data_IF_455456491826
#
_entry.id   IF_455456491826
#
_cell.length_a   1.000
_cell.length_b   1.000
_cell.length_c   1.000
_cell.angle_alpha   90.00
_cell.angle_beta   90.00
_cell.angle_gamma   90.00
#
_symmetry.space_group_name_H-M   'P 1'
#
loop_
_entity.id
_entity.type
_entity.pdbx_description
1 polymer ?
#
# COMPACT_ATOMS: atom_id res chain seq x y z
N UNK A 1 16.10 18.62 -42.67
CA UNK A 1 17.34 18.84 -43.19
C UNK A 1 18.05 18.06 -44.12
N UNK A 2 18.18 18.17 -45.41
CA UNK A 2 18.48 17.39 -46.36
C UNK A 2 19.98 17.67 -46.94
N UNK A 3 20.90 17.10 -46.66
CA UNK A 3 22.13 17.52 -47.31
C UNK A 3 22.40 16.46 -48.75
N UNK A 4 22.63 16.76 -49.89
CA UNK A 4 22.77 16.41 -51.16
C UNK A 4 24.90 16.91 -50.98
N UNK A 5 25.42 15.73 -51.11
CA UNK A 5 26.37 15.87 -51.62
C UNK A 5 26.41 15.31 -53.29
N UNK A 6 26.99 15.82 -54.28
CA UNK A 6 27.31 15.64 -55.72
C UNK A 6 28.43 15.60 -56.27
N UNK A 7 28.63 14.23 -56.74
CA UNK A 7 29.08 13.85 -57.59
C UNK A 7 30.27 14.96 -58.34
N UNK A 8 31.42 15.11 -58.38
CA UNK A 8 32.12 15.64 -59.74
C UNK A 8 33.18 14.23 -60.33
N UNK A 9 32.96 14.30 -61.72
CA UNK A 9 33.56 13.18 -62.30
C UNK A 9 35.01 13.74 -63.04
N UNK A 10 36.04 12.92 -63.02
CA UNK A 10 37.51 13.10 -63.40
C UNK A 10 37.57 12.04 -64.31
N UNK A 11 37.43 12.77 -66.08
CA UNK A 11 37.78 11.77 -66.79
C UNK A 11 39.28 11.94 -66.97
N UNK A 12 40.12 11.14 -66.95
CA UNK A 12 41.65 10.51 -67.33
C UNK A 12 42.01 9.78 -68.13
N UNK A 13 42.18 9.69 -69.53
CA UNK A 13 42.37 8.93 -70.93
C UNK A 13 44.51 8.82 -70.67
N UNK A 14 44.22 7.71 -70.44
CA UNK A 14 45.75 7.59 -70.94
C UNK A 14 46.41 5.92 -71.00
N UNK A 15 46.09 5.89 -72.22
CA UNK A 15 46.82 4.33 -73.28
C UNK A 15 48.02 4.55 -72.94
N UNK A 16 48.65 3.64 -72.10
CA UNK A 16 50.22 3.04 -72.91
C UNK A 16 49.83 1.03 -73.00
N UNK A 17 50.09 0.81 -74.54
CA UNK A 17 50.34 -0.82 -74.94
C UNK A 17 51.44 -0.77 -74.28
N UNK A 18 51.67 -1.75 -73.67
CA UNK A 18 53.00 -1.74 -72.92
C UNK A 18 52.93 -4.02 -73.30
N UNK A 19 53.34 -4.12 -74.78
CA UNK A 19 53.27 -5.75 -74.83
C UNK A 19 54.70 -6.22 -74.27
N UNK A 20 53.77 -7.11 -72.99
CA UNK A 20 54.40 -8.21 -72.40
C UNK A 20 53.93 -9.46 -73.30
N UNK A 21 55.60 -10.24 -73.27
CA UNK A 21 55.67 -11.65 -74.08
C UNK A 21 54.76 -12.66 -73.32
N UNK A 22 54.01 -13.63 -74.11
CA UNK A 22 53.13 -14.49 -73.92
C UNK A 22 53.58 -15.29 -73.01
N UNK A 23 53.44 -15.18 -71.39
CA UNK A 23 53.89 -16.11 -70.30
C UNK A 23 52.77 -17.83 -71.10
N UNK A 24 54.24 -18.43 -71.33
CA UNK A 24 53.73 -19.81 -71.13
C UNK A 24 52.59 -20.60 -69.94
N UNK A 25 51.73 -20.30 -69.90
CA UNK A 25 50.30 -20.66 -69.10
C UNK A 25 50.45 -21.76 -68.55
N UNK A 26 50.70 -23.42 -69.43
CA UNK A 26 50.87 -24.79 -68.63
C UNK A 26 51.62 -24.85 -67.56
N UNK A 27 51.33 -24.75 -67.02
CA UNK A 27 51.72 -25.40 -65.35
C UNK A 27 50.86 -24.87 -64.16
N UNK A 28 50.64 -23.72 -63.71
CA UNK A 28 50.49 -22.79 -62.95
C UNK A 28 48.82 -23.39 -62.53
N UNK A 29 48.06 -23.95 -63.41
CA UNK A 29 46.43 -24.21 -62.98
C UNK A 29 45.95 -24.99 -61.49
N UNK A 30 46.93 -26.08 -61.42
CA UNK A 30 46.75 -27.33 -60.30
C UNK A 30 47.20 -26.23 -59.22
N UNK A 31 48.45 -26.07 -58.68
CA UNK A 31 48.46 -25.06 -58.08
C UNK A 31 47.45 -23.95 -57.66
N UNK A 32 46.84 -23.02 -57.77
CA UNK A 32 45.82 -22.18 -57.99
C UNK A 32 45.15 -22.58 -57.62
N UNK A 33 44.77 -23.29 -58.15
CA UNK A 33 42.91 -24.23 -57.84
C UNK A 33 43.18 -24.57 -56.50
N UNK A 34 44.33 -25.62 -56.00
CA UNK A 34 44.51 -26.58 -54.78
C UNK A 34 44.61 -24.89 -53.70
N UNK A 35 45.01 -23.91 -54.11
CA UNK A 35 45.09 -22.66 -52.80
C UNK A 35 44.26 -22.04 -52.94
N UNK A 36 43.14 -22.12 -54.32
CA UNK A 36 41.52 -21.43 -53.93
C UNK A 36 40.61 -22.18 -53.45
N UNK A 37 40.72 -23.59 -53.29
CA UNK A 37 39.83 -24.57 -52.61
C UNK A 37 39.98 -24.68 -51.67
N UNK A 38 41.94 -24.09 -50.68
CA UNK A 38 41.95 -23.95 -49.44
C UNK A 38 41.69 -22.89 -48.58
N UNK A 39 41.85 -21.71 -49.25
CA UNK A 39 41.35 -20.82 -48.63
C UNK A 39 39.67 -20.48 -48.93
N UNK A 40 38.93 -21.63 -50.01
CA UNK A 40 37.40 -21.72 -49.67
C UNK A 40 36.93 -22.94 -48.19
N UNK A 41 37.94 -23.15 -48.23
CA UNK A 41 37.48 -24.33 -47.20
C UNK A 41 37.33 -23.76 -46.09
N UNK A 42 38.79 -23.19 -45.19
CA UNK A 42 39.75 -22.19 -44.66
C UNK A 42 37.69 -20.89 -43.97
N UNK A 43 37.42 -20.48 -45.33
CA UNK A 43 36.45 -19.78 -44.83
C UNK A 43 34.55 -20.29 -44.93
N UNK A 44 34.72 -21.25 -45.37
CA UNK A 44 33.54 -22.48 -45.05
C UNK A 44 33.43 -22.68 -43.46
N UNK A 45 34.54 -23.15 -42.54
CA UNK A 45 34.74 -23.26 -41.66
C UNK A 45 34.57 -22.46 -41.18
N UNK A 46 35.02 -21.17 -40.87
CA UNK A 46 34.88 -19.86 -40.44
C UNK A 46 33.69 -19.68 -40.06
N UNK A 47 32.95 -19.91 -41.39
CA UNK A 47 31.91 -18.88 -41.52
C UNK A 47 30.81 -20.09 -41.11
N UNK A 48 30.70 -21.07 -40.71
CA UNK A 48 29.95 -22.48 -39.93
C UNK A 48 30.00 -22.25 -38.28
N UNK A 49 31.69 -22.09 -38.18
CA UNK A 49 31.98 -21.50 -36.89
C UNK A 49 31.00 -20.17 -36.14
N UNK A 50 31.10 -19.09 -36.94
CA UNK A 50 30.47 -17.70 -36.35
C UNK A 50 28.87 -17.59 -36.21
N UNK A 51 28.39 -19.06 -37.94
CA UNK A 51 26.82 -19.14 -37.85
C UNK A 51 26.64 -19.84 -36.20
N UNK A 52 27.13 -20.46 -35.61
CA UNK A 52 27.07 -21.80 -34.84
C UNK A 52 27.30 -21.13 -33.63
N UNK A 53 28.13 -19.87 -33.15
CA UNK A 53 27.96 -19.06 -32.12
C UNK A 53 27.02 -17.83 -32.30
N UNK A 54 26.65 -17.60 -33.49
CA UNK A 54 25.87 -16.74 -33.18
C UNK A 54 23.71 -17.55 -33.00
N UNK A 55 23.68 -18.71 -33.28
CA UNK A 55 22.54 -19.29 -33.11
C UNK A 55 22.93 -19.80 -31.22
N UNK A 56 23.84 -20.04 -30.65
CA UNK A 56 24.23 -19.84 -29.40
C UNK A 56 23.71 -18.99 -28.57
N UNK A 57 23.77 -17.75 -29.59
CA UNK A 57 24.23 -15.87 -28.75
C UNK A 57 22.50 -16.02 -28.75
N UNK A 58 21.82 -15.87 -29.85
CA UNK A 58 20.53 -16.08 -30.28
C UNK A 58 19.90 -17.03 -29.61
N UNK A 59 19.72 -18.34 -28.88
CA UNK A 59 19.72 -19.33 -28.26
C UNK A 59 19.30 -18.41 -26.62
N UNK A 60 20.86 -18.09 -26.08
CA UNK A 60 21.30 -17.75 -24.56
C UNK A 60 20.11 -16.77 -24.36
N UNK A 61 19.87 -15.36 -25.72
CA UNK A 61 19.33 -14.27 -25.20
C UNK A 61 17.95 -14.53 -24.92
N UNK A 62 17.41 -15.98 -26.18
CA UNK A 62 15.86 -15.58 -26.06
C UNK A 62 15.43 -16.49 -25.09
N UNK A 63 16.47 -17.10 -24.18
CA UNK A 63 16.31 -17.83 -22.95
C UNK A 63 16.44 -16.64 -21.50
N UNK A 64 17.59 -16.07 -21.97
CA UNK A 64 17.22 -14.82 -20.78
C UNK A 64 16.17 -14.01 -20.81
N UNK A 65 15.61 -13.44 -22.11
CA UNK A 65 14.18 -12.51 -22.05
C UNK A 65 13.28 -13.67 -21.61
N UNK A 66 12.51 -14.97 -21.74
CA UNK A 66 11.96 -16.02 -21.47
C UNK A 66 11.79 -15.66 -19.95
N UNK A 67 13.33 -16.08 -19.05
CA UNK A 67 13.13 -16.29 -17.94
C UNK A 67 13.26 -14.91 -17.15
N UNK A 68 13.07 -13.61 -17.70
CA UNK A 68 13.20 -12.00 -17.46
C UNK A 68 11.76 -12.34 -16.93
N UNK A 69 10.80 -12.69 -18.76
CA UNK A 69 9.24 -12.15 -18.44
C UNK A 69 8.72 -12.99 -17.42
N UNK A 70 8.92 -14.61 -17.07
CA UNK A 70 8.84 -15.37 -16.17
C UNK A 70 8.91 -14.62 -15.05
N UNK A 71 9.96 -14.28 -14.61
CA UNK A 71 10.35 -13.24 -12.95
C UNK A 71 9.29 -12.31 -12.84
N UNK A 72 9.07 -11.37 -14.21
CA UNK A 72 7.85 -10.10 -14.33
C UNK A 72 6.55 -10.71 -13.71
N UNK A 73 6.36 -11.55 -14.55
CA UNK A 73 4.79 -11.94 -14.21
C UNK A 73 4.51 -13.23 -12.65
N UNK A 74 5.72 -13.22 -12.61
CA UNK A 74 5.77 -13.95 -10.99
C UNK A 74 5.75 -12.88 -10.10
N UNK A 75 5.95 -12.12 -10.09
CA UNK A 75 6.05 -10.72 -9.26
C UNK A 75 4.65 -10.04 -9.25
N UNK A 76 4.24 -10.03 -10.36
CA UNK A 76 2.65 -9.45 -10.83
C UNK A 76 1.59 -10.61 -10.15
N UNK A 77 2.23 -11.67 -10.04
CA UNK A 77 1.47 -12.60 -9.45
C UNK A 77 1.39 -12.89 -7.91
N UNK A 78 2.80 -12.47 -7.25
CA UNK A 78 2.97 -12.75 -6.42
C UNK A 78 1.77 -11.10 -5.24
N UNK A 79 2.10 -10.52 -6.38
CA UNK A 79 1.37 -9.37 -5.79
C UNK A 79 0.27 -9.14 -5.29
N UNK A 80 -0.45 -9.37 -6.89
CA UNK A 80 -1.74 -9.93 -6.93
C UNK A 80 -2.75 -10.85 -6.29
N UNK A 81 -1.24 -11.87 -5.74
CA UNK A 81 -2.43 -12.94 -4.94
C UNK A 81 -1.51 -13.17 -2.97
N UNK A 82 -1.59 -11.71 -3.07
CA UNK A 82 -0.27 -11.50 -1.79
C UNK A 82 -0.98 -12.50 -0.31
N UNK A 83 -0.07 -13.25 -0.61
CA UNK A 83 -0.21 -14.22 1.07
C UNK A 83 -0.29 -13.52 2.33
N UNK A 84 -1.49 -12.69 2.53
CA UNK A 84 -1.22 -11.88 3.84
C UNK A 84 -1.11 -12.39 5.44
N UNK A 85 -2.04 -13.47 5.42
CA UNK A 85 -2.16 -14.18 6.80
C UNK A 85 -0.24 -15.11 7.17
N UNK A 86 0.56 -15.25 5.94
CA UNK A 86 1.49 -15.97 6.33
C UNK A 86 2.63 -15.18 6.40
N UNK A 87 2.60 -13.89 5.36
CA UNK A 87 3.25 -12.69 5.50
C UNK A 87 3.19 -11.75 6.81
N UNK A 88 2.22 -11.86 7.20
CA UNK A 88 1.93 -10.87 8.57
C UNK A 88 2.61 -11.57 9.74
N UNK A 89 1.91 -12.71 9.67
CA UNK A 89 2.66 -13.28 10.91
C UNK A 89 4.10 -13.59 10.83
N UNK A 90 5.21 -13.09 10.00
CA UNK A 90 7.01 -13.09 9.91
C UNK A 90 6.83 -11.82 10.92
N UNK A 91 8.30 -11.80 11.43
CA UNK A 91 9.05 -11.62 12.48
C UNK A 91 10.27 -10.11 11.55
N UNK A 92 10.26 -9.39 12.14
CA UNK A 92 11.57 -8.86 11.09
C UNK A 92 12.78 -9.23 10.95
N UNK A 93 13.03 -9.37 9.69
CA UNK A 93 13.97 -10.56 9.28
C UNK A 93 13.82 -11.69 9.15
N UNK A 94 12.39 -12.19 8.94
CA UNK A 94 12.20 -13.74 8.40
C UNK A 94 11.78 -13.24 6.93
N UNK A 95 11.41 -14.90 6.63
CA UNK A 95 11.07 -14.92 5.33
C UNK A 95 9.99 -15.84 4.61
N UNK A 96 8.94 -16.02 4.02
CA UNK A 96 8.28 -16.93 3.49
C UNK A 96 8.77 -17.28 1.89
N UNK A 97 8.48 -18.23 1.66
CA UNK A 97 9.17 -18.97 0.08
C UNK A 97 7.71 -19.76 -0.33
N UNK A 98 7.27 -19.00 -1.62
CA UNK A 98 6.12 -19.77 -2.41
C UNK A 98 6.33 -20.70 -3.05
N UNK A 99 7.81 -20.98 -3.30
CA UNK A 99 8.18 -22.18 -3.66
C UNK A 99 8.30 -22.12 -5.42
N UNK A 100 8.69 -22.93 -5.68
CA UNK A 100 8.42 -22.99 -7.61
C UNK A 100 6.85 -22.72 -7.90
N UNK A 101 6.24 -21.98 -9.13
CA UNK A 101 5.33 -22.17 -9.13
C UNK A 101 5.24 -21.97 -10.71
N UNK A 102 4.73 -22.70 -11.72
CA UNK A 102 4.77 -22.87 -13.37
C UNK A 102 3.51 -22.01 -13.41
N UNK A 103 4.11 -21.13 -14.71
CA UNK A 103 3.22 -20.17 -15.37
C UNK A 103 2.54 -21.41 -16.97
N UNK A 104 1.50 -20.90 -17.46
CA UNK A 104 0.78 -21.69 -18.48
C UNK A 104 1.99 -22.03 -19.64
N UNK A 105 2.67 -20.65 -20.03
CA UNK A 105 3.99 -21.17 -20.76
C UNK A 105 4.87 -21.88 -20.89
N UNK A 106 5.12 -22.89 -19.62
CA UNK A 106 5.76 -23.47 -19.42
C UNK A 106 7.15 -23.46 -18.69
N UNK A 107 6.93 -21.49 -18.65
CA UNK A 107 7.97 -21.07 -17.71
C UNK A 107 7.79 -21.25 -16.35
N UNK A 108 8.59 -20.94 -15.18
CA UNK A 108 8.10 -21.25 -13.98
C UNK A 108 9.40 -19.49 -13.15
N UNK A 109 8.68 -19.65 -11.87
CA UNK A 109 9.02 -18.96 -11.07
C UNK A 109 8.71 -19.32 -9.79
N UNK A 110 9.94 -18.92 -8.93
CA UNK A 110 9.80 -18.67 -7.30
C UNK A 110 10.19 -17.74 -6.64
N UNK A 111 9.43 -17.04 -5.76
CA UNK A 111 9.14 -15.57 -5.05
C UNK A 111 9.19 -15.91 -3.59
N UNK A 112 10.07 -14.95 -3.00
CA UNK A 112 10.65 -15.30 -1.49
C UNK A 112 10.25 -13.75 -1.33
N UNK A 113 9.62 -13.51 -0.02
CA UNK A 113 9.04 -12.54 0.86
C UNK A 113 9.88 -11.98 1.72
N UNK A 114 10.79 -11.28 1.94
CA UNK A 114 11.50 -10.52 2.89
C UNK A 114 10.41 -9.83 4.38
N UNK A 115 10.73 -10.19 5.53
CA UNK A 115 9.75 -8.69 6.11
C UNK A 115 11.04 -7.56 6.27
N UNK A 116 11.05 -6.61 5.97
CA UNK A 116 12.51 -5.77 6.54
C UNK A 116 11.46 -4.21 7.10
N UNK A 117 11.60 -4.01 8.19
CA UNK A 117 10.67 -3.09 9.26
C UNK A 117 11.51 -1.93 8.75
N UNK A 118 11.29 -0.80 8.52
CA UNK A 118 12.04 0.67 8.43
C UNK A 118 11.43 1.85 8.86
N UNK A 119 11.77 2.17 9.49
CA UNK A 119 11.17 3.39 10.64
C UNK A 119 9.72 2.95 11.17
N UNK A 120 9.68 1.92 11.36
CA UNK A 120 8.26 1.20 12.14
C UNK A 120 7.42 0.81 11.11
N UNK A 121 7.39 0.88 9.88
CA UNK A 121 6.51 0.35 9.09
C UNK A 121 6.96 -0.78 8.51
N UNK A 122 5.69 -1.77 8.72
CA UNK A 122 5.96 -3.12 8.05
C UNK A 122 6.07 -2.76 6.54
N UNK A 123 7.75 -2.95 5.58
CA UNK A 123 7.81 -3.06 4.69
C UNK A 123 8.74 -4.66 4.11
N UNK A 124 8.25 -4.83 3.01
CA UNK A 124 8.89 -6.22 2.35
C UNK A 124 9.66 -6.55 1.13
N UNK A 125 10.31 -6.97 1.05
CA UNK A 125 11.57 -6.86 0.12
C UNK A 125 10.87 -8.43 -0.95
N UNK A 126 10.44 -8.35 -1.84
CA UNK A 126 10.01 -9.57 -2.82
C UNK A 126 11.48 -9.85 -3.79
N UNK A 127 11.73 -10.82 -3.39
CA UNK A 127 12.80 -11.79 -4.69
C UNK A 127 12.23 -12.76 -5.60
N UNK A 128 12.20 -12.30 -6.90
CA UNK A 128 11.45 -13.53 -7.47
C UNK A 128 12.35 -13.66 -8.50
N UNK A 129 12.92 -15.19 -9.02
CA UNK A 129 13.58 -15.90 -9.92
C UNK A 129 12.52 -16.45 -10.58
N UNK A 130 12.83 -16.14 -11.97
CA UNK A 130 12.23 -16.76 -13.28
C UNK A 130 13.29 -17.69 -13.87
N UNK A 131 12.64 -18.92 -14.53
CA UNK A 131 13.41 -19.53 -15.14
C UNK A 131 12.40 -20.36 -15.78
N UNK A 132 13.13 -20.95 -17.35
CA UNK A 132 12.43 -22.03 -18.23
C UNK A 132 12.32 -22.98 -17.34
N UNK A 133 11.32 -24.35 -17.99
CA UNK A 133 10.89 -25.24 -17.57
C UNK A 133 12.27 -26.06 -17.51
N UNK A 134 13.20 -26.10 -18.21
CA UNK A 134 14.87 -26.48 -17.94
C UNK A 134 15.92 -25.84 -17.26
N UNK A 135 15.93 -26.50 -16.17
CA UNK A 135 16.56 -26.21 -15.64
C UNK A 135 18.00 -26.04 -14.83
N UNK A 136 18.59 -26.06 -16.94
CA UNK A 136 19.77 -25.76 -17.02
C UNK A 136 19.80 -24.51 -17.75
N UNK A 137 18.91 -23.84 -17.86
CA UNK A 137 18.36 -23.02 -18.26
C UNK A 137 18.82 -21.57 -17.14
N UNK A 138 19.34 -20.07 -17.27
CA UNK A 138 19.80 -19.38 -16.38
C UNK A 138 18.80 -18.80 -16.04
N UNK A 139 18.71 -18.57 -14.54
CA UNK A 139 18.03 -17.96 -13.62
C UNK A 139 18.11 -16.37 -13.08
N UNK A 140 17.13 -15.86 -13.86
CA UNK A 140 17.06 -14.27 -13.63
C UNK A 140 16.24 -14.02 -12.40
N UNK A 141 17.11 -12.97 -11.32
CA UNK A 141 16.65 -12.34 -10.33
C UNK A 141 15.91 -11.33 -9.87
N UNK A 142 14.67 -10.93 -10.27
CA UNK A 142 14.08 -9.59 -10.02
C UNK A 142 13.77 -9.41 -8.34
N UNK A 143 14.08 -8.00 -7.92
CA UNK A 143 13.82 -7.38 -6.97
C UNK A 143 12.92 -6.39 -6.76
N UNK A 144 11.58 -6.41 -6.27
CA UNK A 144 10.51 -5.90 -5.99
C UNK A 144 10.25 -5.13 -4.00
N UNK A 145 10.19 -4.38 -3.72
CA UNK A 145 9.71 -3.78 -2.51
C UNK A 145 8.24 -3.75 -2.45
N UNK A 146 7.48 -3.93 -1.33
CA UNK A 146 6.38 -3.91 -0.95
C UNK A 146 6.37 -3.10 0.40
N UNK A 147 5.73 -1.97 0.54
CA UNK A 147 5.25 -1.66 1.76
C UNK A 147 4.07 -1.75 2.32
N UNK A 148 3.55 -1.94 3.38
CA UNK A 148 2.04 -2.27 4.23
C UNK A 148 1.26 -0.66 3.69
N UNK A 149 0.33 -0.57 3.44
CA UNK A 149 -0.45 0.60 3.18
C UNK A 149 -0.72 1.16 4.42
N UNK A 150 -0.65 2.49 4.46
CA UNK A 150 -1.33 2.75 6.25
C UNK A 150 -2.65 3.03 6.42
N UNK A 151 -2.78 2.41 7.58
CA UNK A 151 -5.11 2.72 7.51
C UNK A 151 -4.63 4.03 7.59
N UNK A 152 -4.14 4.69 8.81
CA UNK A 152 -3.92 6.06 9.18
C UNK A 152 -3.14 6.61 9.21
N UNK A 153 -3.06 6.88 7.72
CA UNK A 153 -2.07 8.00 7.10
C UNK A 153 -2.12 9.56 7.51
N UNK A 154 -3.54 9.80 7.40
CA UNK A 154 -4.22 10.62 8.14
C UNK A 154 -4.63 10.99 9.04
N UNK A 155 -5.06 11.94 9.68
CA UNK A 155 -5.87 12.98 10.92
C UNK A 155 -7.08 12.03 10.24
N UNK A 156 -7.80 12.15 9.37
CA UNK A 156 -9.30 12.10 9.22
C UNK A 156 -8.61 11.66 7.34
N UNK A 157 -9.50 10.78 6.99
CA UNK A 157 -9.20 10.05 5.67
C UNK A 157 -11.08 9.69 5.66
N UNK A 158 -11.79 10.84 4.57
CA UNK A 158 -12.83 10.56 4.17
C UNK A 158 -12.99 9.64 2.60
N UNK A 159 -13.45 8.99 2.23
CA UNK A 159 -13.77 8.29 1.14
C UNK A 159 -14.97 9.16 0.20
N UNK A 160 -15.36 9.84 0.84
CA UNK A 160 -16.44 10.83 0.39
C UNK A 160 -16.25 11.96 0.82
N UNK A 161 -17.11 13.00 1.13
CA UNK A 161 -16.88 14.16 1.59
C UNK A 161 -16.15 14.30 3.14
N UNK A 162 -15.34 15.53 2.95
CA UNK A 162 -15.21 16.06 4.75
C UNK A 162 -15.61 17.51 5.03
N UNK A 163 -16.56 17.43 6.17
CA UNK A 163 -16.78 18.39 6.42
C UNK A 163 -16.34 18.82 7.70
N UNK A 164 -15.92 19.95 8.11
CA UNK A 164 -15.17 20.59 9.20
C UNK A 164 -16.04 22.49 9.61
N UNK A 165 -16.91 21.99 10.32
CA UNK A 165 -17.29 22.97 10.65
C UNK A 165 -17.72 23.47 12.47
N UNK A 166 -17.02 24.07 12.98
CA UNK A 166 -16.84 24.23 14.64
C UNK A 166 -15.87 23.05 14.99
N UNK A 167 -14.72 22.70 14.19
CA UNK A 167 -14.12 21.51 14.53
C UNK A 167 -13.13 22.14 15.43
N UNK A 168 -12.87 22.94 15.87
CA UNK A 168 -11.76 23.12 17.20
C UNK A 168 -10.44 23.27 16.33
N UNK A 169 -9.88 22.77 16.47
CA UNK A 169 -8.11 22.48 16.32
C UNK A 169 -7.89 21.01 15.85
N UNK A 170 -7.25 21.03 14.50
CA UNK A 170 -6.62 19.54 14.22
C UNK A 170 -4.73 19.48 14.45
N UNK A 171 -4.26 18.87 14.98
CA UNK A 171 -3.04 18.66 15.43
C UNK A 171 -2.18 17.44 15.49
N UNK A 172 -1.65 16.91 15.73
CA UNK A 172 -0.78 15.82 15.98
C UNK A 172 0.76 15.68 16.99
N UNK A 173 0.50 14.38 17.66
CA UNK A 173 1.33 13.97 18.34
C UNK A 173 1.65 12.61 18.23
N UNK A 174 2.93 11.86 18.59
CA UNK A 174 3.28 10.30 19.00
C UNK A 174 2.78 9.82 19.98
N UNK A 175 1.94 8.71 19.97
CA UNK A 175 1.87 7.87 21.22
C UNK A 175 3.28 7.08 21.91
N UNK A 176 4.12 7.01 20.92
CA UNK A 176 5.10 6.08 20.61
C UNK A 176 6.20 6.72 22.18
N UNK A 177 5.85 8.26 21.52
CA UNK A 177 6.62 9.11 21.90
C UNK A 177 6.12 9.43 23.89
N UNK A 178 5.19 9.47 23.83
CA UNK A 178 4.90 9.75 25.30
C UNK A 178 3.41 10.02 25.07
N UNK A 179 2.41 10.92 26.02
CA UNK A 179 1.28 11.07 26.23
C UNK A 179 1.45 12.08 25.50
N UNK A 180 0.10 12.66 24.58
CA UNK A 180 -0.07 14.30 24.06
C UNK A 180 0.65 15.11 25.23
N UNK A 181 0.88 16.22 24.44
CA UNK A 181 1.40 17.44 25.37
C UNK A 181 0.92 18.75 24.35
N UNK A 182 0.85 19.92 24.85
CA UNK A 182 0.98 21.07 24.04
C UNK A 182 1.84 21.25 23.35
N UNK A 183 3.03 21.39 24.53
CA UNK A 183 4.20 21.63 24.12
C UNK A 183 5.21 20.48 22.82
N UNK A 184 4.19 19.06 22.51
CA UNK A 184 5.28 18.38 22.21
C UNK A 184 4.21 17.95 20.76
N UNK A 185 2.69 19.01 20.85
CA UNK A 185 2.04 18.06 19.56
C UNK A 185 2.51 19.12 18.62
N UNK A 186 2.59 18.44 17.49
CA UNK A 186 3.11 18.83 16.05
C UNK A 186 2.27 19.11 15.16
N UNK A 187 2.84 19.51 13.76
CA UNK A 187 1.89 20.39 12.69
C UNK A 187 1.35 19.14 11.42
N UNK A 188 1.39 17.96 11.54
CA UNK A 188 1.38 16.55 10.53
C UNK A 188 -0.23 16.65 10.64
N UNK A 189 -0.96 17.18 11.08
CA UNK A 189 -2.47 16.30 11.14
C UNK A 189 -3.04 16.50 10.05
N UNK A 190 -2.29 15.75 8.72
CA UNK A 190 -2.90 15.84 7.58
C UNK A 190 -4.30 15.43 7.32
N UNK A 191 -5.17 15.89 6.49
CA UNK A 191 -6.45 15.42 6.00
C UNK A 191 -6.71 15.24 4.91
N UNK A 192 -7.73 14.46 4.12
CA UNK A 192 -7.71 13.70 3.00
C UNK A 192 -9.25 13.17 2.54
N UNK A 193 -9.76 13.79 1.51
CA UNK A 193 -10.88 13.58 0.83
C UNK A 193 -10.72 12.80 -0.36
N UNK A 194 -12.08 11.82 -0.72
CA UNK A 194 -11.76 11.44 -2.24
C UNK A 194 -12.71 12.39 -2.84
N UNK A 195 -13.58 13.16 -2.19
CA UNK A 195 -14.89 14.11 -2.40
C UNK A 195 -14.33 15.35 -2.33
N UNK A 196 -15.63 16.55 -2.18
CA UNK A 196 -15.69 17.87 -1.30
C UNK A 196 -14.41 17.92 0.08
N UNK A 197 -14.13 18.79 -0.07
CA UNK A 197 -13.81 19.26 1.67
C UNK A 197 -14.13 20.85 1.95
N UNK A 198 -14.55 20.71 3.20
CA UNK A 198 -14.77 22.45 3.79
C UNK A 198 -14.03 22.32 4.94
N UNK A 199 -13.56 23.31 5.43
CA UNK A 199 -13.38 23.97 6.33
C UNK A 199 -13.34 25.50 6.91
N UNK A 200 -14.62 25.25 8.19
CA UNK A 200 -14.69 26.53 8.51
C UNK A 200 -14.94 26.85 9.87
N UNK A 201 -14.18 27.76 11.05
CA UNK A 201 -14.17 27.80 12.23
C UNK A 201 -13.09 26.61 12.69
N UNK A 202 -12.23 26.31 12.00
CA UNK A 202 -11.34 25.43 12.26
C UNK A 202 -10.08 25.26 11.81
N UNK A 203 -8.71 24.88 12.67
CA UNK A 203 -7.35 25.08 12.46
C UNK A 203 -7.17 23.76 12.09
N UNK A 204 -6.77 23.86 10.86
CA UNK A 204 -6.13 22.43 10.91
C UNK A 204 -4.43 22.38 10.51
N UNK A 205 -3.89 21.85 11.57
CA UNK A 205 -2.08 21.84 11.41
C UNK A 205 -1.33 20.85 11.11
N UNK A 206 -1.63 21.01 9.67
CA UNK A 206 -1.58 19.91 8.74
C UNK A 206 -1.80 20.57 7.29
N UNK A 207 -1.65 19.92 6.06
CA UNK A 207 -2.41 19.75 4.70
C UNK A 207 -3.62 19.23 4.72
N UNK A 208 -4.21 20.07 4.09
CA UNK A 208 -5.72 20.07 3.08
C UNK A 208 -5.46 18.94 2.33
N UNK A 209 -6.12 17.70 1.60
CA UNK A 209 -5.98 17.52 0.32
C UNK A 209 -7.09 17.06 -0.12
N UNK A 210 -8.10 17.05 -1.38
CA UNK A 210 -9.29 16.38 -1.72
C UNK A 210 -9.28 16.15 -2.98
N UNK A 211 -10.19 15.09 -3.51
CA UNK A 211 -10.02 15.38 -5.05
C UNK A 211 -10.97 15.87 -5.58
N UNK A 212 -12.32 16.22 -5.07
CA UNK A 212 -13.15 17.35 -5.46
C UNK A 212 -11.93 19.13 -5.22
N UNK A 213 -12.94 19.66 -4.37
CA UNK A 213 -12.82 21.11 -3.24
C UNK A 213 -11.58 21.38 -2.57
N UNK A 214 -11.38 21.84 -2.38
CA UNK A 214 -10.87 22.36 -0.74
C UNK A 214 -11.52 23.60 -1.18
N UNK A 215 -12.69 23.88 0.06
CA UNK A 215 -13.36 25.02 0.57
C UNK A 215 -12.67 25.72 1.98
N UNK A 216 -12.23 26.61 2.42
CA UNK A 216 -12.02 27.75 2.99
C UNK A 216 -13.03 28.28 3.76
N UNK A 217 -13.94 28.16 4.33
CA UNK A 217 -15.10 29.07 4.97
C UNK A 217 -14.39 29.99 5.57
N UNK A 218 -15.24 30.52 6.82
CA UNK A 218 -15.25 31.71 7.42
C UNK A 218 -14.44 31.33 8.42
N UNK A 219 -13.19 31.97 9.10
CA UNK A 219 -12.26 31.70 10.13
C UNK A 219 -11.71 30.06 9.61
N UNK A 220 -12.03 29.45 8.55
CA UNK A 220 -10.97 28.03 8.55
C UNK A 220 -10.17 28.17 8.05
N UNK A 221 -8.59 27.68 9.04
CA UNK A 221 -7.15 27.94 8.67
C UNK A 221 -6.50 26.29 8.54
N UNK A 222 -5.81 26.40 7.24
CA UNK A 222 -5.09 25.52 6.97
C UNK A 222 -3.36 25.68 6.87
N UNK A 223 -2.88 25.18 7.56
CA UNK A 223 -1.24 25.58 8.26
C UNK A 223 -0.64 25.18 7.59
N UNK A 224 -0.70 23.98 6.42
CA UNK A 224 -0.07 22.96 5.42
C UNK A 224 -0.14 23.88 4.40
N UNK A 225 -0.04 22.64 3.56
CA UNK A 225 -0.41 23.09 2.47
C UNK A 225 -1.78 22.86 1.52
N UNK A 226 -2.82 23.13 0.59
CA UNK A 226 -4.50 22.65 0.39
C UNK A 226 -3.84 22.49 -0.64
N UNK A 227 -4.57 21.20 -1.07
CA UNK A 227 -4.63 20.81 -2.30
C UNK A 227 -5.82 20.81 -3.19
N UNK A 228 -6.35 20.78 -4.46
CA UNK A 228 -7.81 20.05 -4.89
C UNK A 228 -7.69 19.41 -5.93
N UNK A 229 -8.54 19.05 -6.54
CA UNK A 229 -7.90 18.29 -7.51
C UNK A 229 -6.73 16.91 -7.68
N UNK A 230 -7.06 16.31 -6.52
CA UNK A 230 -5.78 15.56 -6.16
C UNK A 230 -6.35 13.95 -6.91
N UNK A 231 -5.56 13.12 -7.09
CA UNK A 231 -5.28 11.90 -7.79
C UNK A 231 -6.52 11.02 -6.67
N UNK A 232 -7.29 10.33 -6.77
CA UNK A 232 -7.94 9.49 -5.94
C UNK A 232 -7.50 8.70 -5.45
N UNK A 233 -7.24 8.51 -3.91
CA UNK A 233 -6.44 7.50 -3.59
C UNK A 233 -7.47 6.07 -3.64
N UNK A 234 -7.09 5.07 -3.60
CA UNK A 234 -7.92 3.97 -3.64
C UNK A 234 -8.85 3.53 -2.50
N UNK A 235 -9.64 3.34 -2.57
CA UNK A 235 -11.11 3.14 -1.75
C UNK A 235 -10.46 2.16 -0.34
N UNK A 236 -10.59 2.48 0.78
CA UNK A 236 -10.17 1.43 2.22
C UNK A 236 -11.10 0.48 1.90
N UNK A 237 -10.78 -0.91 2.44
CA UNK A 237 -11.52 -2.00 2.14
C UNK A 237 -11.94 -2.32 3.74
N UNK A 238 -13.70 -2.42 3.57
CA UNK A 238 -14.44 -3.02 4.11
C UNK A 238 -13.80 -4.55 5.04
N UNK A 239 -13.96 -4.49 6.36
CA UNK A 239 -13.12 -5.53 7.34
C UNK A 239 -14.19 -6.39 7.17
N UNK A 240 -14.01 -7.96 6.86
CA UNK A 240 -14.80 -9.01 7.29
C UNK A 240 -15.24 -9.26 8.91
N UNK A 241 -16.68 -9.08 9.04
CA UNK A 241 -17.28 -9.38 10.44
C UNK A 241 -16.60 -10.66 10.68
N UNK A 242 -15.68 -10.69 12.32
CA UNK A 242 -15.39 -11.96 12.51
C UNK A 242 -16.41 -13.60 12.63
N UNK A 243 -15.63 -14.14 12.23
CA UNK A 243 -16.64 -15.45 12.34
C UNK A 243 -17.12 -16.41 13.59
N UNK A 244 -18.77 -16.79 13.60
CA UNK A 244 -18.91 -17.16 14.73
C UNK A 244 -19.89 -16.37 15.77
N UNK A 245 -20.38 -14.98 14.94
CA UNK A 245 -21.31 -14.38 15.44
C UNK A 245 -20.95 -13.56 16.05
N UNK A 246 -22.30 -12.50 16.94
CA UNK A 246 -21.68 -11.42 18.12
C UNK A 246 -21.29 -12.16 19.00
N UNK A 247 -20.19 -11.51 19.90
CA UNK A 247 -19.68 -11.93 21.35
C UNK A 247 -20.55 -12.61 22.41
N UNK A 248 -20.52 -14.10 22.86
CA UNK A 248 -21.19 -14.37 23.90
C UNK A 248 -21.32 -13.43 24.73
N UNK A 249 -22.65 -13.82 25.56
CA UNK A 249 -23.23 -12.78 26.39
C UNK A 249 -22.25 -12.61 27.70
N UNK A 250 -21.81 -14.15 28.08
CA UNK A 250 -20.82 -14.07 29.34
C UNK A 250 -19.51 -12.99 29.03
N UNK A 251 -19.22 -12.93 28.19
CA UNK A 251 -17.57 -12.08 28.02
C UNK A 251 -18.34 -10.57 28.09
N UNK A 252 -19.53 -9.63 28.05
CA UNK A 252 -20.11 -8.67 28.13
C UNK A 252 -20.21 -8.65 29.46
N UNK A 253 -20.21 -7.37 30.93
CA UNK A 253 -20.44 -7.29 31.87
C UNK A 253 -21.88 -6.79 31.93
N UNK A 254 -22.41 -7.31 32.50
CA UNK A 254 -24.06 -7.03 32.18
C UNK A 254 -24.57 -6.61 33.96
N UNK A 255 -25.47 -5.07 34.21
CA UNK A 255 -25.72 -4.75 35.47
C UNK A 255 -26.51 -3.53 35.33
N UNK A 256 -26.61 -2.71 36.41
CA UNK A 256 -27.63 -1.78 36.18
C UNK A 256 -27.00 -0.67 35.45
N UNK A 257 -27.87 -0.40 33.91
CA UNK A 257 -27.55 0.40 33.33
C UNK A 257 -26.58 -0.10 32.42
N UNK A 258 -26.38 -1.57 32.08
CA UNK A 258 -25.62 -1.81 31.19
C UNK A 258 -26.52 -3.10 30.13
N UNK A 259 -27.48 -3.09 29.17
CA UNK A 259 -27.91 -4.13 28.67
C UNK A 259 -26.92 -4.55 27.19
N UNK A 260 -27.08 -6.46 27.14
CA UNK A 260 -26.43 -6.96 26.55
C UNK A 260 -26.82 -7.99 25.47
N UNK A 261 -27.45 -8.07 24.28
CA UNK A 261 -28.06 -9.50 23.40
C UNK A 261 -27.28 -9.80 22.29
N UNK A 262 -26.70 -11.12 22.87
CA UNK A 262 -25.41 -11.56 21.48
C UNK A 262 -27.06 -11.93 20.93
N UNK A 263 -28.04 -12.02 20.93
CA UNK A 263 -28.85 -12.53 19.42
C UNK A 263 -28.96 -11.38 18.70
N UNK A 264 -29.21 -10.02 19.14
CA UNK A 264 -29.61 -8.76 18.45
C UNK A 264 -28.08 -8.39 18.39
N UNK A 265 -26.81 -8.81 18.97
CA UNK A 265 -25.75 -7.93 18.99
C UNK A 265 -25.61 -6.26 19.59
N UNK A 266 -26.84 -5.89 20.00
CA UNK A 266 -26.50 -4.34 20.54
C UNK A 266 -26.30 -4.18 22.10
N UNK A 267 -25.46 -3.60 22.14
CA UNK A 267 -25.08 -3.13 23.46
C UNK A 267 -25.62 -1.60 23.88
N UNK A 268 -26.26 -1.79 25.18
CA UNK A 268 -26.43 -0.17 25.63
C UNK A 268 -26.20 -0.27 27.04
N UNK A 269 -25.57 1.31 27.14
CA UNK A 269 -25.18 1.36 28.19
C UNK A 269 -25.72 3.03 28.53
N UNK A 270 -26.62 3.03 30.04
CA UNK A 270 -27.38 4.26 30.38
C UNK A 270 -27.52 4.54 31.77
N UNK A 271 -27.95 5.51 32.58
CA UNK A 271 -28.09 6.29 33.24
C UNK A 271 -26.95 6.24 34.25
N UNK A 272 -25.63 6.77 33.38
CA UNK A 272 -24.46 7.10 33.73
C UNK A 272 -24.04 5.91 34.29
N UNK A 273 -23.97 4.49 33.93
CA UNK A 273 -23.58 3.19 33.95
C UNK A 273 -21.88 3.53 33.19
N UNK A 274 -20.99 2.23 33.58
CA UNK A 274 -20.03 1.89 33.21
C UNK A 274 -19.93 0.82 32.63
N UNK A 275 -19.47 0.55 31.22
CA UNK A 275 -18.74 -1.16 30.33
C UNK A 275 -17.83 -0.92 30.42
N UNK A 276 -17.09 -2.09 30.94
CA UNK A 276 -15.68 -2.34 31.07
C UNK A 276 -15.56 -3.74 30.24
N UNK A 277 -14.41 -3.33 29.21
CA UNK A 277 -14.03 -4.65 28.33
C UNK A 277 -12.96 -4.91 28.25
N UNK A 278 -12.57 -6.08 29.19
CA UNK A 278 -11.46 -6.67 29.64
C UNK A 278 -10.53 -8.03 28.08
N UNK A 279 -11.78 -7.99 27.24
CA UNK A 279 -10.57 -9.20 26.27
C UNK A 279 -10.39 -8.41 24.85
N UNK A 280 -9.77 -9.09 24.26
CA UNK A 280 -8.75 -8.34 23.43
C UNK A 280 -9.81 -8.34 21.85
N UNK A 281 -10.72 -8.50 21.71
CA UNK A 281 -11.85 -9.01 20.73
C UNK A 281 -12.86 -8.84 20.94
N UNK A 282 -13.95 -7.83 19.94
CA UNK A 282 -15.36 -7.64 20.27
C UNK A 282 -15.95 -7.89 19.09
N UNK A 283 -17.31 -8.19 18.57
CA UNK A 283 -17.88 -8.26 17.65
C UNK A 283 -19.71 -7.82 18.50
N UNK A 284 -20.04 -6.53 17.68
CA UNK A 284 -21.07 -6.15 18.29
C UNK A 284 -22.01 -5.65 16.89
N UNK A 285 -23.76 -5.82 17.24
CA UNK A 285 -24.28 -4.87 16.01
C UNK A 285 -23.95 -3.26 15.93
N UNK A 286 -24.47 -2.92 17.07
CA UNK A 286 -24.37 -1.31 17.65
C UNK A 286 -23.78 -1.32 19.16
N UNK A 287 -23.33 0.03 19.23
CA UNK A 287 -23.09 0.11 20.86
C UNK A 287 -23.48 1.27 20.80
N UNK A 288 -24.60 1.56 22.15
CA UNK A 288 -25.32 2.99 22.60
C UNK A 288 -24.58 3.24 23.89
N UNK A 289 -24.54 4.59 24.06
CA UNK A 289 -24.24 5.28 25.09
C UNK A 289 -25.07 6.23 25.15
N UNK A 290 -25.74 6.25 26.74
CA UNK A 290 -26.65 7.40 26.78
C UNK A 290 -26.30 8.00 28.14
N UNK A 291 -26.78 9.17 28.29
CA UNK A 291 -26.89 9.56 29.84
C UNK A 291 -25.68 9.82 30.47
N UNK A 292 -24.40 10.41 30.05
CA UNK A 292 -23.46 10.39 30.29
C UNK A 292 -22.63 8.82 30.80
N UNK A 293 -22.96 8.18 30.25
CA UNK A 293 -22.63 6.54 30.67
C UNK A 293 -21.29 6.34 30.04
N UNK A 294 -20.28 5.14 30.53
CA UNK A 294 -19.16 4.82 29.95
C UNK A 294 -18.76 3.54 29.28
N UNK A 295 -18.30 3.87 28.53
CA UNK A 295 -17.32 2.64 27.94
C UNK A 295 -15.74 2.53 28.30
N UNK A 296 -15.30 2.13 29.26
CA UNK A 296 -14.01 1.92 29.38
C UNK A 296 -13.15 0.58 29.06
N UNK A 297 -11.72 0.81 28.61
CA UNK A 297 -10.98 -0.15 28.05
C UNK A 297 -9.77 -0.52 29.24
N UNK A 298 -9.56 -0.88 30.20
CA UNK A 298 -8.50 -0.88 31.12
C UNK A 298 -7.15 -1.07 30.36
N UNK A 299 -6.60 -0.23 30.20
CA UNK A 299 -4.99 -0.07 29.40
C UNK A 299 -4.53 -1.07 28.92
N UNK A 300 -4.14 -2.21 29.02
CA UNK A 300 -3.89 -3.35 27.91
C UNK A 300 -4.74 -4.77 28.65
N UNK A 301 -4.81 -5.09 27.58
CA UNK A 301 -4.40 -5.16 26.11
C UNK A 301 -5.02 -4.52 25.16
N UNK A 302 -4.48 -4.53 23.87
CA UNK A 302 -4.95 -4.20 22.68
C UNK A 302 -6.45 -4.55 22.34
N UNK A 303 -7.59 -3.99 22.65
CA UNK A 303 -9.00 -3.94 22.22
C UNK A 303 -9.17 -3.71 20.43
N UNK A 304 -9.54 -4.32 20.02
CA UNK A 304 -10.67 -4.23 18.80
C UNK A 304 -11.60 -4.53 18.98
N UNK A 305 -12.64 -3.54 18.74
CA UNK A 305 -14.42 -3.57 18.53
C UNK A 305 -15.00 -3.34 17.02
N UNK A 306 -15.25 -4.51 16.72
CA UNK A 306 -15.95 -5.14 15.04
C UNK A 306 -16.97 -4.28 15.68
N UNK A 307 -17.73 -3.31 14.62
CA UNK A 307 -19.38 -3.44 14.77
C UNK A 307 -19.75 -3.29 13.45
N UNK A 308 -20.83 -4.23 13.23
CA UNK A 308 -21.60 -4.43 11.63
C UNK A 308 -22.63 -2.95 11.70
N UNK A 309 -22.76 -1.91 12.79
CA UNK A 309 -24.15 -1.22 11.91
C UNK A 309 -23.56 -0.14 12.41
N UNK A 310 -23.77 0.29 14.05
CA UNK A 310 -23.67 1.65 14.75
C UNK A 310 -23.11 1.80 15.78
N UNK A 311 -22.09 2.99 15.96
CA UNK A 311 -21.60 3.13 17.17
C UNK A 311 -22.24 5.06 17.72
N UNK A 312 -22.79 5.18 18.50
CA UNK A 312 -23.55 5.82 19.38
C UNK A 312 -23.20 6.24 20.82
N UNK A 313 -21.80 7.47 20.70
CA UNK A 313 -21.74 7.55 22.06
C UNK A 313 -21.72 9.11 21.89
N UNK A 314 -22.90 9.75 21.29
CA UNK A 314 -23.00 10.93 21.43
C UNK A 314 -23.49 11.74 22.99
N UNK A 315 -23.76 10.77 23.76
CA UNK A 315 -24.02 11.54 24.97
C UNK A 315 -23.52 10.75 26.54
N UNK A 316 -22.30 9.73 26.05
CA UNK A 316 -21.66 8.77 26.85
C UNK A 316 -19.79 9.31 26.52
N UNK A 317 -19.15 8.49 27.15
CA UNK A 317 -17.70 8.76 26.79
C UNK A 317 -17.23 7.06 26.84
N UNK A 318 -15.96 7.48 25.88
CA UNK A 318 -15.35 6.22 25.50
C UNK A 318 -13.92 6.85 26.39
N UNK A 319 -13.26 5.91 26.71
CA UNK A 319 -12.20 5.84 27.72
C UNK A 319 -11.24 4.90 27.63
N UNK A 320 -10.33 5.26 27.21
CA UNK A 320 -8.91 4.13 27.25
C UNK A 320 -7.68 4.63 28.18
N UNK A 321 -7.71 4.17 29.50
CA UNK A 321 -7.21 3.99 30.37
C UNK A 321 -5.39 4.27 30.24
N UNK A 322 -4.74 3.83 29.13
CA UNK A 322 -3.63 3.56 28.37
C UNK A 322 -3.07 5.08 27.75
N UNK A 323 -4.08 5.87 27.46
CA UNK A 323 -3.85 6.99 26.81
C UNK A 323 -3.15 7.12 25.42
N UNK A 324 -3.47 5.63 25.15
CA UNK A 324 -2.63 5.09 23.85
C UNK A 324 -3.57 4.70 22.56
N UNK A 325 -3.57 5.67 21.42
CA UNK A 325 -5.22 5.08 20.72
C UNK A 325 -4.93 3.83 19.77
N UNK A 326 -3.83 3.56 19.96
CA UNK A 326 -3.58 1.93 19.01
C UNK A 326 -3.97 1.16 20.02
N UNK A 327 -4.32 1.33 21.43
CA UNK A 327 -5.05 -0.03 22.44
C UNK A 327 -6.39 0.06 22.27
N UNK A 328 -7.26 0.77 21.44
CA UNK A 328 -8.50 0.68 21.44
C UNK A 328 -8.71 0.95 19.67
N UNK A 329 -9.03 -0.17 18.86
CA UNK A 329 -9.55 0.04 17.60
C UNK A 329 -11.00 -0.17 17.74
N UNK A 330 -12.13 0.99 16.54
CA UNK A 330 -13.56 0.70 16.36
C UNK A 330 -13.42 0.49 14.97
N UNK A 331 -13.75 -0.69 14.58
CA UNK A 331 -13.66 -1.04 13.02
C UNK A 331 -15.30 -1.51 12.31
N UNK A 332 -15.80 -1.10 11.40
CA UNK A 332 -16.93 -1.07 10.88
C UNK A 332 -16.53 -2.59 9.84
N UNK A 333 -17.57 -3.94 9.86
CA UNK A 333 -17.31 -4.69 9.40
C UNK A 333 -18.55 -5.30 8.60
N UNK A 334 -18.90 -5.80 7.41
CA UNK A 334 -19.86 -6.41 6.93
C UNK A 334 -20.00 -5.20 5.37
N UNK A 335 -20.91 -5.48 4.74
CA UNK A 335 -21.74 -4.78 4.11
C UNK A 335 -23.00 -4.21 4.16
N UNK A 336 -23.00 -3.71 5.66
CA UNK A 336 -24.62 -2.71 5.80
C UNK A 336 -24.59 -1.48 5.00
N UNK A 337 -25.56 -1.49 4.33
CA UNK A 337 -25.57 -0.43 2.75
C UNK A 337 -26.78 0.30 3.72
N UNK A 338 -27.11 0.41 4.87
CA UNK A 338 -27.89 1.59 5.48
C UNK A 338 -26.66 2.43 6.06
N UNK A 339 -27.27 3.42 5.87
CA UNK A 339 -25.92 4.37 6.50
C UNK A 339 -26.48 4.80 8.25
N UNK A 340 -25.89 3.69 8.78
CA UNK A 340 -25.91 3.90 10.08
C UNK A 340 -24.70 4.71 10.51
N UNK A 341 -25.02 5.85 11.47
CA UNK A 341 -24.83 7.36 11.90
C UNK A 341 -22.94 6.37 12.75
N UNK A 342 -22.07 7.03 12.95
CA UNK A 342 -20.99 6.77 13.98
C UNK A 342 -21.06 8.06 14.74
N UNK A 343 -21.49 8.04 15.74
CA UNK A 343 -21.41 9.27 16.69
C UNK A 343 -20.38 9.00 17.89
N UNK A 344 -19.21 9.93 17.47
CA UNK A 344 -18.35 9.68 18.47
C UNK A 344 -18.73 10.82 19.43
N UNK A 345 -18.04 10.88 20.49
CA UNK A 345 -18.43 11.81 21.56
C UNK A 345 -17.26 12.40 22.60
N UNK A 346 -16.63 13.09 22.34
CA UNK A 346 -15.91 13.26 23.01
C UNK A 346 -16.55 14.18 24.00
N UNK A 347 -16.90 13.34 24.96
CA UNK A 347 -17.65 14.01 26.90
C UNK A 347 -16.44 14.24 27.62
N UNK A 348 -15.91 15.30 27.66
CA UNK A 348 -15.07 15.86 28.59
C UNK A 348 -13.79 15.67 29.36
N UNK A 349 -13.29 14.16 28.74
CA UNK A 349 -12.37 13.34 28.84
C UNK A 349 -11.51 13.07 27.74
N UNK A 350 -10.54 12.85 28.03
CA UNK A 350 -9.11 12.41 26.69
C UNK A 350 -10.11 11.44 25.92
N UNK A 351 -10.73 10.96 24.87
CA UNK A 351 -10.98 10.00 23.78
C UNK A 351 -9.67 9.36 23.08
N UNK A 352 -8.82 8.12 23.61
CA UNK A 352 -8.13 7.62 22.92
C UNK A 352 -8.29 6.37 22.30
N UNK A 353 -8.49 6.62 21.25
CA UNK A 353 -8.70 5.35 20.33
C UNK A 353 -8.97 5.75 18.53
N UNK A 354 -8.80 4.82 17.52
CA UNK A 354 -8.86 4.61 16.59
C UNK A 354 -9.98 4.36 15.84
N UNK A 355 -10.56 4.71 14.57
CA UNK A 355 -12.04 4.37 14.03
C UNK A 355 -11.81 4.06 12.34
N UNK A 356 -12.09 2.97 12.39
CA UNK A 356 -12.01 2.51 11.23
C UNK A 356 -13.89 1.97 10.54
N UNK A 357 -13.82 3.18 9.44
CA UNK A 357 -15.48 2.92 9.13
C UNK A 357 -15.68 3.51 7.87
N UNK A 358 -14.88 3.12 6.59
CA UNK A 358 -15.00 3.59 5.21
C UNK A 358 -15.91 3.67 4.66
N UNK A 359 -17.22 2.42 5.10
CA UNK A 359 -18.36 2.39 4.59
C UNK A 359 -19.00 3.63 5.46
N UNK A 360 -19.63 3.85 6.64
CA UNK A 360 -19.84 4.80 7.44
C UNK A 360 -19.52 5.97 7.31
N UNK A 361 -21.08 7.13 7.82
CA UNK A 361 -20.85 8.40 8.08
C UNK A 361 -20.68 8.55 9.57
N UNK A 362 -19.44 9.11 9.69
CA UNK A 362 -18.68 9.39 11.37
C UNK A 362 -19.14 11.60 11.39
N UNK A 363 -19.79 11.15 12.89
CA UNK A 363 -19.85 12.44 13.36
C UNK A 363 -19.50 12.91 14.53
N UNK A 364 -18.30 13.77 14.45
CA UNK A 364 -17.76 14.38 15.83
C UNK A 364 -18.85 15.78 16.27
N UNK A 365 -19.46 15.42 17.44
CA UNK A 365 -20.29 16.34 17.94
C UNK A 365 -20.15 17.03 19.31
N UNK A 366 -18.96 16.57 20.10
CA UNK A 366 -18.78 16.42 21.33
C UNK A 366 -17.86 18.13 21.31
N UNK A 367 -17.53 18.67 21.94
CA UNK A 367 -16.79 19.71 23.04
C UNK A 367 -15.38 19.27 23.51
N UNK A 368 -15.15 17.84 23.38
CA UNK A 368 -14.08 17.18 24.46
C UNK A 368 -13.15 17.00 23.16
N UNK A 369 -11.78 16.30 23.83
CA UNK A 369 -11.04 16.46 22.88
C UNK A 369 -10.21 14.93 22.39
N UNK A 370 -10.24 14.67 21.49
CA UNK A 370 -10.17 13.35 20.57
C UNK A 370 -8.62 13.04 20.22
N UNK A 371 -8.51 12.05 20.48
CA UNK A 371 -6.53 11.25 20.29
C UNK A 371 -6.79 10.25 19.79
N UNK A 372 -6.15 10.14 18.82
CA UNK A 372 -6.16 9.32 17.16
C UNK A 372 -6.49 9.64 16.03
N UNK A 373 -7.31 8.73 14.99
CA UNK A 373 -7.43 9.14 13.60
C UNK A 373 -8.82 8.31 13.00
N UNK A 374 -9.19 8.68 12.19
CA UNK A 374 -10.51 8.37 11.33
C UNK A 374 -10.32 7.84 10.07
N UNK A 375 -10.92 6.86 9.65
CA UNK A 375 -11.36 6.26 8.44
C UNK A 375 -12.74 6.67 8.15
N UNK A 376 -13.47 7.31 7.47
CA UNK A 376 -15.24 7.05 6.95
C UNK A 376 -15.29 7.39 5.61
N UNK A 377 -16.58 6.99 5.66
CA UNK A 377 -16.90 7.51 4.42
C UNK A 377 -17.50 8.69 4.01
N UNK A 378 -18.31 9.13 4.99
CA UNK A 378 -18.07 10.94 5.30
C UNK A 378 -17.91 11.02 6.35
N UNK A 379 -16.94 12.55 6.93
CA UNK A 379 -16.91 12.84 8.27
C UNK A 379 -17.31 14.29 8.20
N UNK A 380 -17.86 14.71 9.27
CA UNK A 380 -18.45 15.57 9.79
C UNK A 380 -18.14 16.32 11.10
N UNK A 381 -17.08 17.09 11.92
CA UNK A 381 -16.83 17.28 13.05
C UNK A 381 -17.95 18.79 13.17
N UNK A 382 -18.57 19.25 14.03
CA UNK A 382 -19.57 20.48 14.56
C UNK A 382 -19.26 20.64 16.29
N UNK A 383 -18.62 19.68 16.70
CA UNK A 383 -18.83 19.40 18.10
C UNK A 383 -17.87 21.15 19.01
N UNK A 384 -16.93 21.30 18.18
CA UNK A 384 -15.73 22.53 18.54
C UNK A 384 -15.09 21.89 19.53
N UNK A 385 -14.43 20.28 19.84
CA UNK A 385 -13.53 19.74 20.13
C UNK A 385 -11.86 20.07 19.55
N UNK A 386 -11.27 19.46 20.57
CA UNK A 386 -10.10 19.30 19.84
C UNK A 386 -9.93 18.06 19.10
N UNK A 387 -8.83 17.88 18.40
CA UNK A 387 -8.69 16.81 17.48
C UNK A 387 -7.23 16.30 17.27
N UNK A 388 -6.77 15.44 18.29
CA UNK A 388 -5.16 14.99 18.20
C UNK A 388 -5.13 14.18 17.37
N UNK A 389 -4.03 13.81 15.97
CA UNK A 389 -3.80 13.07 15.90
C UNK A 389 -2.65 11.99 16.33
N UNK A 390 -2.98 10.70 16.74
CA UNK A 390 -1.63 9.93 16.88
C UNK A 390 -0.73 9.57 16.01
N UNK A 391 0.03 10.28 15.40
CA UNK A 391 0.99 9.59 14.75
C UNK A 391 1.84 7.91 14.72
N UNK A 392 1.58 7.76 15.96
CA UNK A 392 1.99 6.52 15.98
C UNK A 392 1.12 5.38 14.83
N UNK A 393 -0.62 5.89 15.15
CA UNK A 393 -1.26 4.57 14.02
C UNK A 393 -1.08 4.70 12.86
N UNK A 394 0.30 5.85 12.27
CA UNK A 394 0.15 5.67 10.63
C UNK A 394 1.22 4.80 10.24
N UNK A 395 1.88 4.01 11.28
CA UNK A 395 2.80 2.47 11.46
C UNK A 395 2.11 1.63 11.37
N UNK A 396 0.43 1.69 11.47
CA UNK A 396 -0.17 0.15 11.64
C UNK A 396 -0.82 0.26 9.85
N UNK A 397 -0.38 -1.04 9.22
CA UNK A 397 -0.64 -1.24 8.23
C UNK A 397 -1.92 -2.21 7.93
N UNK A 398 -2.33 -2.10 6.70
CA UNK A 398 -3.81 -3.02 6.73
C UNK A 398 -2.97 -4.39 5.74
N UNK A 399 -3.73 -4.97 5.76
CA UNK A 399 -3.39 -6.55 5.10
C UNK A 399 -2.69 -6.03 3.56
N UNK A 400 -3.02 -5.16 3.55
CA UNK A 400 -2.96 -4.69 1.80
C UNK A 400 -1.36 -4.00 1.21
N UNK A 401 -0.69 -4.55 0.63
CA UNK A 401 0.66 -3.84 0.45
C UNK A 401 0.33 -2.83 -0.88
N UNK A 402 1.14 -2.10 -1.12
CA UNK A 402 1.19 -1.23 -2.14
C UNK A 402 2.66 -1.36 -2.48
N UNK A 403 2.88 -1.72 -4.22
CA UNK A 403 4.30 -1.72 -5.09
C UNK A 403 4.97 -0.48 -4.83
N UNK A 404 6.10 -0.49 -4.04
CA UNK A 404 6.90 1.39 -4.69
C UNK A 404 7.00 1.71 -5.70
N UNK A 405 6.50 2.38 -6.61
CA UNK A 405 6.74 2.22 -7.97
C UNK A 405 8.43 3.05 -8.21
N UNK A 406 9.14 2.26 -9.29
CA UNK A 406 10.55 2.11 -9.15
C UNK A 406 10.92 1.37 -8.72
N UNK A 407 10.70 0.42 -7.85
CA UNK A 407 11.47 -0.07 -6.39
C UNK A 407 12.23 -1.81 -6.98
N UNK A 408 11.47 -1.76 -8.69
CA UNK A 408 12.38 -3.59 -9.27
C UNK A 408 13.63 -2.73 -9.73
N UNK A 409 14.53 -4.16 -9.24
CA UNK A 409 15.49 -3.81 -10.54
C UNK A 409 16.14 -5.45 -11.00
N UNK A 410 16.35 -5.31 -11.52
CA UNK A 410 17.49 -6.99 -12.25
C UNK A 410 18.42 -6.88 -11.72
N UNK A 411 18.52 -7.81 -10.87
CA UNK A 411 19.93 -8.54 -10.16
C UNK A 411 20.81 -9.04 -11.48
N UNK A 412 22.20 -8.53 -11.52
CA UNK A 412 23.37 -9.44 -12.61
C UNK A 412 23.42 -10.50 -11.95
N UNK A 413 22.83 -11.59 -13.03
CA UNK A 413 22.98 -13.23 -12.71
C UNK A 413 24.30 -13.67 -12.14
N UNK A 414 24.52 -14.29 -10.88
CA UNK A 414 25.69 -14.83 -10.94
C UNK A 414 26.21 -16.12 -11.55
#
# INVERSE_FOLDING_TARGET
>A
MRHRARATGGNVSGRQHNDLPPLDRRGFVLPTVIFAVTIMSVIAVVALNTASDERRASRATRESTLAMYAGEAGLRQTYGAWPAAAVNALKPGDSFDLGWQTLPNKAAYRAVIHRVDQGGLQEYGVVVQGRRTDPTAGIITIVGAAGGVPIFKYAVRAEGILYLNNGGVFDAFDSDLGPYSVLTADTIANIWANGDMTVTKTTVKGSATAVGTVTLGTNGVVTGATASAATALTPMDIVPCPAGGFTPTGNVPTGPGVSYSSSTGVVTVSGGATLTLTDTSYFFSSIVLTQNSKLVIPGNPHASVYLRDSLNAAAGTISNVSANASSLSFASCGTSVTPAYWALSSGGTASYYSVYAPNHVVYETGAGDFYGAVVASIYYATGGGKFHYDAALARQSSNKVAVQRGSWAQLPGG
#
